data_IF_916590599629
#
_entry.id   IF_916590599629
#
_cell.length_a   1.000
_cell.length_b   1.000
_cell.length_c   1.000
_cell.angle_alpha   90.00
_cell.angle_beta   90.00
_cell.angle_gamma   90.00
#
_symmetry.space_group_name_H-M   'P 1'
#
loop_
_entity.id
_entity.type
_entity.pdbx_description
1 polymer ?
#
# COMPACT_ATOMS: atom_id res chain seq x y z
N UNK A 1 -7.43 -3.61 14.20
CA UNK A 1 -7.15 -5.05 13.41
C UNK A 1 -7.34 -4.92 11.95
N UNK A 2 -6.80 -4.70 11.41
CA UNK A 2 -7.27 -4.50 9.62
C UNK A 2 -7.55 -5.75 9.27
N UNK A 3 -8.61 -5.26 9.27
CA UNK A 3 -10.09 -6.69 9.06
C UNK A 3 -10.51 -6.61 7.20
N UNK A 4 -10.76 -7.53 6.70
CA UNK A 4 -11.37 -7.59 5.11
C UNK A 4 -12.72 -6.74 4.94
N UNK A 5 -13.55 -7.59 5.86
CA UNK A 5 -15.00 -7.01 6.69
C UNK A 5 -14.89 -5.99 6.90
N UNK A 6 -14.24 -4.46 7.75
CA UNK A 6 -14.59 -3.57 7.81
C UNK A 6 -14.28 -2.82 7.04
N UNK A 7 -12.73 -3.19 6.25
CA UNK A 7 -12.83 -2.54 4.86
C UNK A 7 -13.64 -2.43 3.72
N UNK A 8 -14.07 -3.66 3.01
CA UNK A 8 -15.37 -3.80 2.06
C UNK A 8 -16.33 -3.00 2.70
N UNK A 9 -17.11 -3.09 4.16
CA UNK A 9 -18.16 -2.54 4.88
C UNK A 9 -18.25 -0.77 4.10
N UNK A 10 -16.80 -0.15 4.90
CA UNK A 10 -16.14 0.69 3.94
C UNK A 10 -16.31 1.42 3.11
N UNK A 11 -16.01 0.86 2.02
CA UNK A 11 -15.93 0.92 0.59
C UNK A 11 -17.04 1.07 -0.19
N UNK A 12 -18.43 0.26 0.50
CA UNK A 12 -19.83 -0.03 -0.14
C UNK A 12 -20.28 1.44 0.30
N UNK A 13 -20.03 1.91 1.56
CA UNK A 13 -20.66 3.37 2.39
C UNK A 13 -19.80 4.60 1.32
N UNK A 14 -18.52 4.43 0.92
CA UNK A 14 -18.07 5.42 -0.08
C UNK A 14 -19.02 5.22 -1.18
N UNK A 15 -19.23 4.19 -1.71
CA UNK A 15 -19.59 3.66 -3.41
C UNK A 15 -21.10 4.39 -3.22
N UNK A 16 -21.97 4.42 -2.49
CA UNK A 16 -23.26 4.73 -1.74
C UNK A 16 -23.60 6.41 -1.97
N UNK A 17 -22.46 7.10 -1.64
CA UNK A 17 -21.91 8.85 -1.38
C UNK A 17 -21.50 9.02 -2.54
N UNK A 18 -20.46 8.09 -3.13
CA UNK A 18 -20.20 8.80 -5.03
C UNK A 18 -21.42 8.31 -5.61
N UNK A 19 -22.29 7.50 -5.36
CA UNK A 19 -23.67 7.64 -6.39
C UNK A 19 -24.72 8.89 -6.03
N UNK A 20 -24.27 9.54 -4.74
CA UNK A 20 -25.37 10.73 -5.00
C UNK A 20 -24.94 12.20 -5.31
N UNK A 21 -23.76 11.98 -5.63
CA UNK A 21 -23.21 13.29 -6.30
C UNK A 21 -23.70 13.42 -7.80
N UNK A 22 -23.57 14.58 -7.90
CA UNK A 22 -24.34 15.19 -9.52
C UNK A 22 -23.29 14.61 -10.43
N UNK A 23 -24.00 14.40 -11.90
CA UNK A 23 -23.34 13.34 -12.38
C UNK A 23 -21.88 13.99 -12.80
N UNK A 24 -22.02 15.50 -12.99
CA UNK A 24 -20.61 16.22 -13.31
C UNK A 24 -19.20 15.88 -12.09
N UNK A 25 -19.74 16.15 -10.80
CA UNK A 25 -18.75 15.67 -9.70
C UNK A 25 -18.32 14.33 -9.60
N UNK A 26 -19.22 13.46 -10.26
CA UNK A 26 -19.18 12.18 -10.27
C UNK A 26 -18.25 11.79 -10.83
N UNK A 27 -18.27 12.18 -12.21
CA UNK A 27 -17.17 11.80 -13.33
C UNK A 27 -15.75 12.15 -13.04
N UNK A 28 -15.57 13.81 -12.39
CA UNK A 28 -14.60 14.63 -11.99
C UNK A 28 -13.70 12.92 -10.88
N UNK A 29 -14.75 13.35 -10.19
CA UNK A 29 -14.08 11.86 -8.98
C UNK A 29 -13.68 10.56 -9.55
N UNK A 30 -14.51 9.79 -10.63
CA UNK A 30 -14.24 8.71 -11.05
C UNK A 30 -12.71 9.37 -11.62
N UNK A 31 -12.94 10.01 -12.71
CA UNK A 31 -11.26 10.19 -13.10
C UNK A 31 -9.94 10.58 -12.72
N UNK A 32 -10.26 11.41 -11.38
CA UNK A 32 -9.33 11.94 -10.29
C UNK A 32 -8.49 10.41 -9.59
N UNK A 33 -9.97 9.51 -9.48
CA UNK A 33 -9.97 8.40 -8.59
C UNK A 33 -8.36 7.25 -9.49
N UNK A 34 -9.01 6.43 -10.53
CA UNK A 34 -8.35 6.03 -11.64
C UNK A 34 -6.70 6.47 -11.76
N UNK A 35 -6.70 7.61 -11.67
CA UNK A 35 -5.34 7.98 -11.82
C UNK A 35 -4.25 7.96 -10.30
N UNK A 36 -5.18 7.87 -9.28
CA UNK A 36 -4.38 7.69 -7.78
C UNK A 36 -4.80 6.34 -7.36
N UNK A 37 -5.41 5.37 -8.04
CA UNK A 37 -5.72 3.61 -7.37
C UNK A 37 -4.22 3.03 -7.81
N UNK A 38 -4.27 2.11 -6.86
CA UNK A 38 -2.90 1.21 -6.48
C UNK A 38 -3.93 -0.28 -7.09
N UNK A 39 -3.12 -0.79 -7.41
CA UNK A 39 -3.16 -2.10 -7.18
C UNK A 39 -2.21 -3.31 -6.56
N UNK A 40 -2.92 -3.99 -6.15
CA UNK A 40 -2.29 -5.17 -5.50
C UNK A 40 -1.36 -6.15 -5.72
N UNK A 41 -1.83 -6.85 -6.86
CA UNK A 41 -0.80 -7.81 -7.31
C UNK A 41 0.64 -6.97 -8.46
N UNK A 42 0.58 -5.60 -8.52
CA UNK A 42 2.06 -4.51 -8.68
C UNK A 42 2.55 -4.40 -7.30
N UNK A 43 1.79 -4.33 -5.83
CA UNK A 43 2.46 -4.08 -5.01
C UNK A 43 3.28 -5.66 -4.66
N UNK A 44 2.42 -6.58 -4.60
CA UNK A 44 3.33 -7.72 -4.29
C UNK A 44 3.75 -8.19 -4.83
N UNK A 45 3.94 -7.93 -6.63
CA UNK A 45 5.21 -8.75 -7.32
C UNK A 45 6.77 -7.40 -6.96
N UNK A 46 6.03 -6.20 -6.48
CA UNK A 46 7.72 -5.22 -5.84
C UNK A 46 8.00 -5.78 -4.93
N UNK A 47 6.38 -6.31 -3.61
CA UNK A 47 7.37 -6.89 -2.28
C UNK A 47 8.19 -7.90 -2.83
N UNK A 48 8.08 -9.04 -3.51
CA UNK A 48 8.30 -10.29 -4.03
C UNK A 48 10.06 -9.81 -4.78
N UNK A 49 9.94 -9.12 -5.45
CA UNK A 49 11.21 -8.48 -6.44
C UNK A 49 12.21 -7.60 -5.57
N UNK A 50 11.59 -6.83 -4.88
CA UNK A 50 12.75 -6.29 -4.00
C UNK A 50 12.16 -6.59 -2.52
N UNK A 51 12.88 -7.53 -2.26
CA UNK A 51 12.34 -7.71 -0.59
C UNK A 51 13.69 -6.41 0.50
N UNK A 52 13.99 -5.58 -0.06
CA UNK A 52 14.89 -4.10 0.38
C UNK A 52 13.60 -3.42 0.56
N UNK A 53 12.39 -3.72 0.64
CA UNK A 53 11.10 -2.37 0.98
C UNK A 53 10.74 -2.04 -0.11
N UNK A 54 11.18 -1.76 -1.58
CA UNK A 54 10.79 -0.66 -2.52
C UNK A 54 8.96 -0.43 -2.39
N UNK A 55 8.64 -1.93 -1.87
CA UNK A 55 7.03 -1.74 -1.92
C UNK A 55 6.36 -1.05 -1.19
N UNK A 56 7.43 -0.45 -0.43
CA UNK A 56 6.82 1.15 0.41
C UNK A 56 6.75 2.18 -0.04
N UNK A 57 7.68 2.25 -1.14
CA UNK A 57 7.49 3.63 -1.73
C UNK A 57 6.46 3.90 -3.09
N UNK A 58 5.80 3.07 -3.42
CA UNK A 58 4.58 2.15 -3.97
C UNK A 58 3.29 2.90 -3.56
N UNK A 59 3.25 2.78 -2.08
CA UNK A 59 2.00 3.50 -1.47
C UNK A 59 2.48 4.88 -0.61
N UNK A 60 3.58 5.30 -1.06
CA UNK A 60 4.18 6.61 -0.61
C UNK A 60 4.93 6.21 0.61
N UNK A 61 5.12 5.37 1.94
CA UNK A 61 5.56 5.34 2.68
C UNK A 61 7.43 5.39 2.72
N UNK A 62 7.98 6.62 2.29
CA UNK A 62 9.02 6.62 2.09
C UNK A 62 9.81 6.14 2.98
N UNK A 63 9.86 6.99 4.44
CA UNK A 63 10.62 6.60 5.58
C UNK A 63 10.83 5.30 5.86
N UNK A 64 9.98 4.44 5.60
CA UNK A 64 9.87 2.72 5.59
C UNK A 64 10.57 2.19 4.96
N UNK A 65 9.91 2.34 3.20
CA UNK A 65 11.59 2.08 2.63
C UNK A 65 12.81 2.71 2.65
N UNK A 66 12.51 3.74 2.62
CA UNK A 66 14.22 3.88 3.33
C UNK A 66 14.84 3.44 4.37
N UNK A 67 14.11 3.29 5.42
CA UNK A 67 14.89 2.33 6.51
C UNK A 67 14.99 0.70 6.27
N UNK A 68 14.48 0.20 5.52
CA UNK A 68 14.78 -0.63 4.79
C UNK A 68 15.53 -1.00 4.11
N UNK A 69 15.31 -0.04 3.36
CA UNK A 69 16.60 -0.22 2.44
C UNK A 69 18.21 -0.05 2.78
N UNK A 70 18.12 0.99 3.53
CA UNK A 70 19.26 1.15 5.07
C UNK A 70 19.87 -0.26 5.33
N UNK A 71 18.54 -0.79 6.21
CA UNK A 71 18.79 -2.26 7.12
C UNK A 71 19.57 -3.33 5.97
N UNK A 72 18.81 -3.04 4.79
CA UNK A 72 19.77 -4.24 3.72
C UNK A 72 20.62 -3.70 3.50
N UNK A 73 21.61 -2.72 2.99
CA UNK A 73 22.50 -2.40 2.58
C UNK A 73 23.62 -3.14 3.98
N UNK A 74 23.32 -2.44 5.45
CA UNK A 74 23.69 -2.50 5.80
C UNK A 74 24.42 -3.86 6.24
N UNK A 75 23.09 -5.30 6.41
CA UNK A 75 22.85 -6.58 5.61
C UNK A 75 24.25 -7.10 4.55
N UNK A 76 23.95 -6.75 3.41
CA UNK A 76 25.27 -6.62 2.94
C UNK A 76 26.36 -6.76 2.83
N UNK A 77 26.65 -5.22 3.41
CA UNK A 77 28.15 -4.62 3.50
C UNK A 77 28.98 -6.10 4.83
N UNK A 78 27.49 -6.53 5.72
CA UNK A 78 28.27 -6.95 6.44
C UNK A 78 28.19 -8.96 6.32
N UNK A 79 27.94 -9.23 5.35
CA UNK A 79 27.57 -10.33 5.01
C UNK A 79 28.67 -11.63 5.31
N UNK A 80 29.75 -11.43 5.57
CA UNK A 80 30.90 -12.12 5.89
C UNK A 80 30.58 -12.54 7.55
N UNK A 81 29.78 -11.65 7.86
CA UNK A 81 29.65 -12.08 9.87
C UNK A 81 28.30 -11.85 10.21
N UNK A 82 27.39 -11.06 10.10
CA UNK A 82 26.28 -11.75 10.82
C UNK A 82 25.31 -10.93 9.97
N UNK A 83 25.52 -10.57 8.60
CA UNK A 83 24.73 -9.95 7.80
C UNK A 83 23.78 -10.67 7.32
N UNK A 84 24.07 -12.01 6.64
CA UNK A 84 23.17 -13.45 6.68
C UNK A 84 21.87 -13.42 7.82
N UNK A 85 22.28 -13.32 8.93
CA UNK A 85 21.05 -13.07 10.01
C UNK A 85 19.97 -11.70 10.06
N UNK A 86 21.14 -10.51 9.37
CA UNK A 86 20.04 -9.60 9.56
C UNK A 86 18.90 -9.49 8.38
N UNK A 87 19.68 -9.80 7.16
CA UNK A 87 19.09 -10.25 5.75
C UNK A 87 17.98 -11.16 6.24
N UNK A 88 18.01 -12.02 7.04
CA UNK A 88 16.94 -13.68 7.03
C UNK A 88 15.93 -12.83 7.88
N UNK A 89 16.50 -12.03 9.08
CA UNK A 89 15.62 -11.25 9.71
C UNK A 89 14.38 -10.58 9.13
N UNK A 90 14.88 -9.40 8.31
CA UNK A 90 14.44 -8.41 7.68
C UNK A 90 13.64 -9.35 6.79
N UNK A 91 13.80 -10.02 6.16
CA UNK A 91 12.70 -11.41 5.32
C UNK A 91 11.44 -11.84 5.88
N UNK A 92 12.09 -12.29 7.43
CA UNK A 92 10.56 -12.75 8.07
C UNK A 92 10.18 -11.80 8.62
N UNK A 93 10.29 -10.47 8.58
CA UNK A 93 9.22 -9.56 9.05
C UNK A 93 8.75 -8.70 7.94
N UNK A 94 9.34 -8.84 7.06
CA UNK A 94 8.19 -8.45 5.57
C UNK A 94 7.80 -9.17 4.90
N UNK A 95 7.81 -10.97 5.16
CA UNK A 95 7.12 -11.43 4.65
C UNK A 95 5.78 -11.52 5.03
N UNK A 96 4.93 -11.82 6.23
CA UNK A 96 3.59 -11.77 6.33
C UNK A 96 3.37 -9.81 5.41
N UNK A 97 3.81 -9.17 5.13
CA UNK A 97 3.72 -7.84 4.44
C UNK A 97 3.33 -8.10 2.86
N UNK A 98 4.04 -9.69 2.38
CA UNK A 98 3.48 -9.90 0.69
C UNK A 98 1.76 -10.61 1.08
N UNK A 99 1.63 -11.35 2.16
CA UNK A 99 0.02 -12.16 2.53
C UNK A 99 -0.52 -10.84 2.70
N UNK A 100 -0.39 -9.73 3.06
CA UNK A 100 -1.33 -8.64 3.25
C UNK A 100 -0.99 -7.73 2.69
N UNK A 101 -1.15 -7.55 0.91
CA UNK A 101 -1.01 -6.84 0.07
C UNK A 101 -2.67 -6.23 -0.32
N UNK A 102 -3.33 -6.96 -0.27
CA UNK A 102 -4.53 -6.67 -0.69
C UNK A 102 -5.15 -5.41 0.44
N UNK A 103 -4.96 -5.89 1.72
CA UNK A 103 -5.59 -5.30 2.75
C UNK A 103 -4.92 -3.83 3.19
N UNK A 104 -3.54 -3.77 2.50
CA UNK A 104 -3.15 -2.27 2.39
C UNK A 104 -3.14 -1.84 1.22
N UNK A 105 -3.23 -2.38 0.05
CA UNK A 105 -3.81 -1.72 -1.13
C UNK A 105 -5.16 -1.27 -0.62
N UNK A 106 -6.20 -1.99 -0.25
CA UNK A 106 -7.49 -1.50 -0.41
C UNK A 106 -7.44 -0.25 0.39
N UNK A 107 -7.30 -0.78 1.64
CA UNK A 107 -6.79 0.37 2.47
C UNK A 107 -6.11 1.93 2.26
N UNK A 108 -5.62 1.84 1.22
CA UNK A 108 -5.07 3.43 1.01
C UNK A 108 -6.30 3.83 -0.25
N UNK A 109 -6.72 2.89 -1.07
CA UNK A 109 -7.19 2.97 -2.05
C UNK A 109 -8.97 3.94 -1.26
N UNK A 110 -9.47 3.39 -0.51
CA UNK A 110 -10.51 3.67 0.48
C UNK A 110 -10.01 4.69 1.58
N UNK A 111 -8.97 5.35 1.52
CA UNK A 111 -8.27 6.27 2.06
C UNK A 111 -8.24 7.54 0.72
N UNK A 112 -7.67 7.49 -0.22
CA UNK A 112 -7.59 7.51 -1.21
C UNK A 112 -9.35 8.11 -1.73
N UNK A 113 -9.84 7.67 -2.30
CA UNK A 113 -11.73 7.31 -1.99
C UNK A 113 -12.11 8.41 -1.08
N UNK A 114 -11.80 8.51 -0.10
CA UNK A 114 -12.26 9.22 1.12
C UNK A 114 -11.84 10.81 1.27
N UNK A 115 -10.34 11.06 0.69
CA UNK A 115 -9.82 12.41 0.10
C UNK A 115 -10.45 12.82 -1.10
N UNK A 116 -11.21 12.33 -2.12
CA UNK A 116 -11.62 12.72 -2.96
C UNK A 116 -12.98 12.99 -2.97
N UNK A 117 -13.67 12.18 -2.56
CA UNK A 117 -15.25 12.44 -1.90
C UNK A 117 -15.10 13.64 -1.01
N UNK A 118 -14.46 13.90 -0.38
CA UNK A 118 -14.55 15.32 0.54
C UNK A 118 -14.34 16.68 -0.26
N UNK A 119 -13.15 16.29 -1.28
CA UNK A 119 -13.24 17.36 -2.33
C UNK A 119 -14.46 17.17 -3.80
N UNK A 120 -15.28 16.58 -3.87
CA UNK A 120 -16.18 16.72 -4.74
C UNK A 120 -17.58 16.63 -4.32
N UNK A 121 -18.08 16.90 -3.12
CA UNK A 121 -19.30 16.26 -2.17
C UNK A 121 -19.41 18.17 -2.02
#
# INVERSE_FOLDING_TARGET
MLDQANLSDEEEKIRYRVMRLCPKSRNEYYTAYQKKMKDADTYAVLNWFFIGGLHHFYLGQVFRGATNFSVMIIGFYTISDFGVAILSLLFLIELPALFRSQLRVQKFNLDVSKELLIRFE
#
